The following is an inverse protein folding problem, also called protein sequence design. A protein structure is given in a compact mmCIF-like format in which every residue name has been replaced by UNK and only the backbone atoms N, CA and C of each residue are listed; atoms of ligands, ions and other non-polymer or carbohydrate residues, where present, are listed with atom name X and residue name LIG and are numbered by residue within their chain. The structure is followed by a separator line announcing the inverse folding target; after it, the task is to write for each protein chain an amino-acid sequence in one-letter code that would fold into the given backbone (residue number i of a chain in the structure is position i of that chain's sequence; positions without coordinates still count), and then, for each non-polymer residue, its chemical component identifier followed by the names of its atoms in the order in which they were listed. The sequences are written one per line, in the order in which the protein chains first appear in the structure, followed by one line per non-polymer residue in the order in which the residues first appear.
data_IF_073212153142
#
_entry.id   IF_073212153142
#
_cell.length_a   1.000
_cell.length_b   1.000
_cell.length_c   1.000
_cell.angle_alpha   90.00
_cell.angle_beta   90.00
_cell.angle_gamma   90.00
#
_symmetry.space_group_name_H-M   'P 1'
#
loop_
_entity.id
_entity.type
_entity.pdbx_description
1 polymer ?
#
# COMPACT_ATOMS: atom_id res chain seq x y z
N UNK A 1 -9.92 47.07 22.91
CA UNK A 1 -11.39 46.85 22.14
C UNK A 1 -11.07 46.79 20.76
N UNK A 2 -11.52 45.98 20.15
CA UNK A 2 -11.33 44.95 18.82
C UNK A 2 -10.24 44.04 18.83
N UNK A 3 -10.58 42.52 19.01
CA UNK A 3 -10.42 41.10 18.53
C UNK A 3 -11.34 40.07 19.65
N UNK A 4 -12.85 40.10 19.39
CA UNK A 4 -13.21 38.79 19.72
C UNK A 4 -14.55 38.65 19.19
N UNK A 5 -14.77 38.62 17.86
CA UNK A 5 -15.87 38.68 16.89
C UNK A 5 -15.20 38.15 15.71
N UNK A 6 -14.52 36.69 15.78
CA UNK A 6 -13.91 36.01 14.45
C UNK A 6 -14.01 34.57 14.90
N UNK A 7 -14.72 34.06 16.13
CA UNK A 7 -14.57 32.49 16.12
C UNK A 7 -15.79 31.97 16.36
N UNK A 8 -16.76 32.10 15.84
CA UNK A 8 -18.25 31.74 15.95
C UNK A 8 -18.57 31.30 14.83
N UNK A 9 -18.23 31.43 13.36
CA UNK A 9 -18.65 31.09 12.33
C UNK A 9 -17.83 29.55 11.68
N UNK A 10 -16.65 29.67 12.20
CA UNK A 10 -15.77 28.53 11.89
C UNK A 10 -16.31 26.77 12.47
N UNK A 11 -17.69 27.08 13.49
CA UNK A 11 -17.80 25.55 14.22
C UNK A 11 -19.21 25.08 13.99
N UNK A 12 -19.49 25.25 12.75
CA UNK A 12 -20.76 24.72 12.19
C UNK A 12 -20.80 24.08 10.70
N UNK A 13 -19.41 24.34 10.38
CA UNK A 13 -19.32 23.72 9.28
C UNK A 13 -18.41 21.58 9.00
N UNK A 14 -18.44 21.71 10.23
CA UNK A 14 -17.88 20.03 10.53
C UNK A 14 -18.68 19.14 10.55
N UNK A 15 -20.24 19.36 11.10
CA UNK A 15 -21.14 18.60 11.19
C UNK A 15 -21.80 18.00 10.14
N UNK A 16 -21.45 18.28 9.11
CA UNK A 16 -21.75 18.03 7.59
C UNK A 16 -21.14 17.02 6.73
N UNK A 17 -20.77 15.95 7.42
CA UNK A 17 -20.67 14.90 6.63
C UNK A 17 -21.31 14.21 6.74
N UNK A 18 -21.77 13.78 5.58
CA UNK A 18 -23.28 13.50 4.75
C UNK A 18 -22.90 12.00 4.54
N UNK A 19 -23.77 11.64 6.02
CA UNK A 19 -23.74 9.89 5.57
C UNK A 19 -24.46 9.80 4.79
N UNK A 20 -24.46 9.28 3.22
CA UNK A 20 -25.36 9.13 2.74
C UNK A 20 -26.73 8.55 2.97
N UNK A 21 -27.63 9.33 3.05
CA UNK A 21 -29.05 9.02 4.20
C UNK A 21 -29.39 7.96 3.45
N UNK A 22 -29.39 6.47 4.06
CA UNK A 22 -29.74 5.05 3.73
C UNK A 22 -31.79 5.66 3.44
N UNK A 23 -32.00 5.09 1.70
CA UNK A 23 -32.91 5.59 1.25
C UNK A 23 -33.53 3.65 1.28
N UNK A 24 -35.04 3.65 0.68
CA UNK A 24 -35.51 2.58 0.20
C UNK A 24 -34.47 2.49 -1.42
N UNK A 25 -34.67 3.49 -2.29
CA UNK A 25 -33.85 3.41 -3.37
C UNK A 25 -32.45 2.81 -3.28
N UNK A 26 -31.51 3.38 -2.71
CA UNK A 26 -30.38 3.30 -2.06
C UNK A 26 -30.31 1.50 -1.88
N UNK A 27 -31.11 1.01 -0.85
CA UNK A 27 -30.66 -0.40 -0.32
C UNK A 27 -31.47 -1.54 -1.36
N UNK A 28 -32.28 -0.46 -2.22
CA UNK A 28 -33.22 -1.56 -3.47
C UNK A 28 -31.81 -1.91 -4.69
N UNK A 29 -31.21 -0.62 -4.77
CA UNK A 29 -29.67 -0.34 -5.89
C UNK A 29 -28.91 -1.53 -5.18
N UNK A 30 -28.16 -1.57 -3.95
CA UNK A 30 -27.73 -2.35 -3.02
C UNK A 30 -27.69 -3.77 -3.41
N UNK A 31 -29.40 -4.21 -3.09
CA UNK A 31 -29.48 -5.67 -3.41
C UNK A 31 -29.55 -6.13 -5.10
N UNK A 32 -30.08 -5.49 -5.70
CA UNK A 32 -29.93 -5.74 -7.47
C UNK A 32 -28.45 -6.01 -7.91
N UNK A 33 -27.43 -5.02 -7.33
CA UNK A 33 -25.66 -4.83 -7.65
C UNK A 33 -25.37 -6.34 -6.30
N UNK A 34 -26.00 -6.72 -5.17
CA UNK A 34 -25.44 -8.02 -4.41
C UNK A 34 -26.09 -9.07 -5.19
N UNK A 35 -26.81 -9.19 -5.36
CA UNK A 35 -27.95 -10.60 -6.51
C UNK A 35 -27.12 -10.53 -7.65
N UNK A 36 -26.79 -9.13 -8.54
CA UNK A 36 -26.34 -10.22 -9.88
C UNK A 36 -24.68 -10.39 -9.50
N UNK A 37 -23.98 -9.42 -8.50
CA UNK A 37 -22.60 -10.38 -8.20
C UNK A 37 -22.37 -11.49 -7.54
N UNK A 38 -23.50 -11.77 -7.13
CA UNK A 38 -23.75 -13.80 -6.05
C UNK A 38 -23.50 -14.71 -7.17
N UNK A 39 -24.77 -14.28 -8.42
CA UNK A 39 -25.18 -14.95 -10.06
C UNK A 39 -23.68 -14.38 -10.30
N UNK A 40 -23.19 -13.86 -10.89
CA UNK A 40 -21.58 -14.05 -11.13
C UNK A 40 -20.28 -14.95 -10.89
N UNK A 41 -20.60 -15.09 -9.30
CA UNK A 41 -19.59 -15.61 -8.77
C UNK A 41 -19.93 -17.13 -8.47
N UNK A 42 -21.13 -17.28 -8.45
CA UNK A 42 -21.72 -18.63 -8.66
C UNK A 42 -21.18 -19.54 -9.70
N UNK A 43 -21.64 -18.55 -10.85
CA UNK A 43 -21.57 -19.25 -12.25
C UNK A 43 -19.33 -19.12 -11.75
N UNK A 44 -18.58 -18.31 -11.62
CA UNK A 44 -17.10 -18.40 -11.59
C UNK A 44 -16.64 -19.57 -10.67
N UNK A 45 -17.56 -19.85 -9.50
CA UNK A 45 -17.31 -20.77 -8.17
C UNK A 45 -18.27 -21.98 -8.44
N UNK A 46 -18.78 -23.03 -9.21
CA UNK A 46 -19.87 -23.99 -9.57
C UNK A 46 -19.57 -24.61 -8.24
N UNK A 47 -18.65 -24.70 -7.13
CA UNK A 47 -18.34 -25.90 -6.38
C UNK A 47 -19.26 -25.12 -5.21
N UNK A 48 -19.63 -23.62 -5.03
CA UNK A 48 -20.01 -23.05 -4.33
C UNK A 48 -21.67 -23.04 -4.40
N UNK A 49 -22.42 -23.42 -5.53
CA UNK A 49 -23.63 -23.00 -5.43
C UNK A 49 -24.43 -23.39 -4.47
N UNK A 50 -24.35 -24.34 -3.74
CA UNK A 50 -25.19 -24.70 -2.61
C UNK A 50 -25.11 -23.70 -1.50
N UNK A 51 -23.81 -23.19 -1.23
CA UNK A 51 -23.88 -22.01 -0.20
C UNK A 51 -24.53 -20.56 -0.82
N UNK A 52 -24.15 -20.61 -2.23
CA UNK A 52 -25.13 -19.20 -3.07
C UNK A 52 -26.06 -19.42 -3.10
N UNK A 53 -26.85 -20.41 -3.09
CA UNK A 53 -28.66 -20.78 -3.15
C UNK A 53 -29.11 -20.95 -1.83
N UNK A 54 -27.91 -21.19 -0.35
CA UNK A 54 -28.82 -20.97 0.66
C UNK A 54 -28.89 -19.38 1.29
N UNK A 55 -27.87 -18.71 0.88
CA UNK A 55 -27.53 -17.22 1.19
C UNK A 55 -28.91 -16.09 0.38
N UNK A 56 -28.67 -16.47 -0.85
CA UNK A 56 -29.76 -16.27 -1.40
C UNK A 56 -31.43 -16.19 -1.17
N UNK A 57 -31.62 -17.68 -0.87
CA UNK A 57 -32.84 -18.13 -0.32
C UNK A 57 -33.40 -17.39 0.99
N UNK A 58 -32.03 -17.21 1.78
CA UNK A 58 -32.35 -16.34 3.33
C UNK A 58 -32.40 -15.04 3.11
N UNK A 59 -31.88 -14.64 2.55
CA UNK A 59 -31.77 -12.81 2.07
C UNK A 59 -32.98 -12.38 1.41
N UNK A 60 -33.65 -13.21 0.49
CA UNK A 60 -34.66 -13.24 -0.17
C UNK A 60 -35.67 -12.97 0.82
N UNK A 61 -36.23 -14.07 1.57
CA UNK A 61 -37.32 -13.99 2.72
C UNK A 61 -36.97 -12.98 3.47
N UNK A 62 -35.83 -12.08 3.78
CA UNK A 62 -35.88 -10.96 4.62
C UNK A 62 -36.35 -10.01 3.73
N UNK A 63 -35.98 -9.82 2.31
CA UNK A 63 -36.18 -8.51 1.51
C UNK A 63 -37.26 -8.42 1.38
N UNK A 64 -38.19 -9.51 1.13
CA UNK A 64 -39.60 -9.58 0.92
C UNK A 64 -40.56 -9.36 2.16
N UNK A 65 -39.52 -9.60 3.54
CA UNK A 65 -40.59 -9.29 5.01
C UNK A 65 -40.37 -7.96 4.88
N UNK A 66 -38.93 -6.94 4.77
CA UNK A 66 -38.90 -5.70 4.55
C UNK A 66 -39.50 -4.53 3.40
N UNK A 67 -39.82 -5.22 2.36
CA UNK A 67 -41.14 -4.46 1.20
C UNK A 67 -42.42 -4.68 1.95
N UNK A 68 -42.62 -5.52 2.80
CA UNK A 68 -44.06 -5.55 3.50
C UNK A 68 -44.64 -4.85 4.40
N UNK A 69 -42.98 -3.75 5.02
CA UNK A 69 -43.26 -2.76 5.99
C UNK A 69 -43.77 -1.55 5.79
N UNK A 70 -44.55 -0.41 6.62
CA UNK A 70 -45.23 0.69 6.23
C UNK A 70 -44.27 1.14 6.81
N UNK A 71 -43.79 1.20 7.80
CA UNK A 71 -42.64 2.15 8.49
C UNK A 71 -41.43 2.50 7.99
N UNK A 72 -41.21 3.17 7.17
CA UNK A 72 -39.81 3.76 6.21
C UNK A 72 -38.69 3.37 6.89
N UNK A 73 -38.48 3.71 8.27
CA UNK A 73 -36.96 3.83 9.03
C UNK A 73 -36.53 1.85 8.91
N UNK A 74 -38.07 1.36 9.26
CA UNK A 74 -38.10 -0.14 9.90
C UNK A 74 -37.84 -0.57 8.78
N UNK A 75 -38.41 -0.53 7.40
CA UNK A 75 -38.03 -0.82 5.77
C UNK A 75 -36.86 -1.13 5.51
N UNK A 76 -35.96 0.24 5.83
CA UNK A 76 -34.11 0.59 5.07
C UNK A 76 -33.78 -0.30 6.25
N UNK A 77 -34.33 -0.35 7.63
CA UNK A 77 -33.03 -1.29 8.01
C UNK A 77 -33.34 -3.02 7.92
N UNK A 78 -34.66 -3.32 7.73
CA UNK A 78 -35.10 -4.39 6.98
C UNK A 78 -34.25 -4.91 5.86
N UNK A 79 -34.22 -3.85 4.80
CA UNK A 79 -33.80 -4.05 3.75
C UNK A 79 -32.16 -4.16 3.47
N UNK A 80 -31.79 -3.33 4.48
CA UNK A 80 -29.95 -3.32 4.75
C UNK A 80 -29.85 -4.88 5.56
N UNK A 81 -30.22 -5.30 6.10
CA UNK A 81 -30.40 -6.89 6.80
C UNK A 81 -29.94 -7.72 6.16
N UNK A 82 -31.34 -7.53 5.17
CA UNK A 82 -31.65 -8.38 3.65
C UNK A 82 -29.86 -8.35 3.05
N UNK A 83 -29.22 -6.86 2.79
CA UNK A 83 -28.13 -6.76 2.01
C UNK A 83 -26.84 -7.05 2.65
N UNK A 84 -26.97 -7.51 3.93
CA UNK A 84 -25.95 -8.13 4.74
C UNK A 84 -25.86 -9.34 4.75
N UNK A 85 -26.96 -10.26 4.22
CA UNK A 85 -27.46 -11.76 4.48
C UNK A 85 -26.32 -12.41 3.43
N UNK A 86 -26.40 -11.43 2.09
CA UNK A 86 -26.58 -12.01 0.88
C UNK A 86 -24.85 -11.59 0.43
N UNK A 87 -24.35 -11.00 1.23
CA UNK A 87 -22.87 -10.46 1.31
C UNK A 87 -22.21 -10.85 2.42
N UNK A 88 -22.13 -12.34 2.63
CA UNK A 88 -21.17 -12.92 4.07
C UNK A 88 -19.95 -12.52 3.54
N UNK A 89 -18.94 -13.21 4.71
CA UNK A 89 -17.53 -13.31 4.62
C UNK A 89 -17.21 -13.71 3.40
N UNK A 90 -17.39 -14.89 2.95
CA UNK A 90 -17.21 -15.64 1.86
C UNK A 90 -17.59 -15.15 0.35
N UNK A 91 -18.48 -14.56 0.36
CA UNK A 91 -18.71 -13.45 -0.98
C UNK A 91 -17.79 -13.08 -0.98
N UNK A 92 -17.21 -11.89 0.10
CA UNK A 92 -16.85 -10.76 -0.14
C UNK A 92 -14.75 -11.77 0.13
N UNK A 93 -14.44 -12.57 0.08
CA UNK A 93 -13.51 -13.04 0.03
C UNK A 93 -13.19 -13.76 -1.56
N UNK A 94 -13.97 -14.33 -1.41
CA UNK A 94 -13.98 -14.89 -3.39
C UNK A 94 -13.99 -13.74 -4.13
N UNK A 95 -14.63 -12.85 -3.76
CA UNK A 95 -14.42 -11.13 -4.90
C UNK A 95 -13.24 -10.56 -4.40
N UNK A 96 -12.50 -10.65 -3.60
CA UNK A 96 -11.67 -9.99 -3.61
C UNK A 96 -10.54 -11.44 -3.84
N UNK A 97 -10.43 -12.30 -4.30
CA UNK A 97 -9.46 -13.39 -4.46
C UNK A 97 -8.32 -12.94 -5.18
N UNK A 98 -8.85 -12.44 -6.43
CA UNK A 98 -8.56 -12.40 -7.68
C UNK A 98 -7.07 -11.02 -7.44
N UNK A 99 -7.69 -9.98 -6.51
CA UNK A 99 -6.96 -8.86 -6.54
C UNK A 99 -5.68 -9.38 -5.46
N UNK A 100 -5.78 -9.79 -4.42
CA UNK A 100 -5.06 -10.79 -3.55
C UNK A 100 -3.99 -11.67 -4.28
N UNK A 101 -4.70 -12.58 -5.23
CA UNK A 101 -3.31 -13.09 -6.08
C UNK A 101 -2.54 -12.49 -6.73
N UNK A 102 -2.84 -11.43 -7.78
CA UNK A 102 -1.97 -10.29 -8.49
C UNK A 102 -1.31 -9.49 -7.46
N UNK A 103 -2.11 -8.97 -6.61
CA UNK A 103 -1.09 -8.49 -5.24
C UNK A 103 0.15 -9.21 -4.65
N UNK A 104 0.08 -10.34 -4.92
CA UNK A 104 1.24 -11.34 -4.40
C UNK A 104 2.07 -11.70 -6.00
N UNK A 105 1.66 -11.51 -6.95
CA UNK A 105 2.32 -11.59 -8.20
C UNK A 105 3.33 -10.51 -8.00
N UNK A 106 2.75 -8.97 -7.98
CA UNK A 106 3.63 -8.06 -8.26
C UNK A 106 4.70 -8.24 -7.59
N UNK A 107 4.05 -8.13 -5.68
CA UNK A 107 5.30 -8.69 -4.88
C UNK A 107 6.15 -9.76 -5.27
N UNK A 108 6.16 -10.84 -5.47
CA UNK A 108 6.92 -11.45 -6.15
C UNK A 108 8.15 -11.01 -6.96
N UNK A 109 7.73 -10.34 -8.43
CA UNK A 109 8.06 -9.37 -9.01
C UNK A 109 8.75 -8.54 -9.03
N UNK A 110 8.50 -7.71 -7.54
CA UNK A 110 9.26 -6.58 -7.11
C UNK A 110 10.51 -7.09 -5.85
N UNK A 111 9.85 -8.20 -5.14
CA UNK A 111 11.20 -9.02 -4.65
C UNK A 111 12.18 -9.62 -5.36
N UNK A 112 12.31 -9.86 -6.58
CA UNK A 112 13.04 -10.03 -7.30
C UNK A 112 14.02 -9.01 -7.97
N UNK A 113 13.23 -7.97 -8.63
CA UNK A 113 13.88 -6.73 -9.35
C UNK A 113 14.66 -6.06 -7.67
N UNK A 114 14.55 -5.71 -7.16
CA UNK A 114 15.58 -5.59 -5.42
C UNK A 114 15.81 -6.20 -4.96
N UNK A 115 16.56 -7.44 -5.20
CA UNK A 115 17.39 -8.31 -5.15
C UNK A 115 19.14 -8.25 -5.69
N UNK A 116 19.40 -7.36 -5.01
CA UNK A 116 20.63 -6.87 -5.26
C UNK A 116 21.87 -7.96 -5.64
N UNK A 117 21.87 -8.04 -3.96
CA UNK A 117 23.07 -8.80 -3.34
C UNK A 117 22.76 -10.73 -3.68
N UNK A 118 23.59 -11.38 -3.24
CA UNK A 118 23.27 -12.82 -3.03
C UNK A 118 22.60 -13.39 -1.74
N UNK A 119 22.53 -12.85 -0.93
CA UNK A 119 21.78 -12.44 0.43
C UNK A 119 20.24 -12.14 0.08
N UNK A 120 19.84 -11.67 -0.52
CA UNK A 120 18.64 -10.61 -0.87
C UNK A 120 17.52 -11.64 -2.03
N UNK A 121 18.59 -12.47 -2.84
CA UNK A 121 18.64 -13.06 -3.89
C UNK A 121 17.93 -14.28 -3.18
N UNK A 122 18.71 -15.34 -2.47
CA UNK A 122 18.25 -16.33 -2.04
C UNK A 122 16.80 -15.91 -0.68
N UNK A 123 16.89 -14.92 -0.63
CA UNK A 123 15.65 -14.31 0.41
C UNK A 123 14.22 -14.31 -0.40
N UNK A 124 14.47 -13.62 -1.73
CA UNK A 124 13.57 -13.40 -3.24
C UNK A 124 13.27 -14.77 -3.69
N UNK A 125 14.19 -15.61 -4.01
CA UNK A 125 13.64 -16.84 -4.14
C UNK A 125 13.10 -17.77 -3.46
N UNK A 126 13.29 -18.23 -2.28
CA UNK A 126 12.37 -18.44 -0.86
C UNK A 126 10.70 -17.84 -0.74
N UNK A 127 10.92 -16.40 -0.75
CA UNK A 127 9.66 -16.27 -0.45
C UNK A 127 8.70 -16.08 -1.60
N UNK A 128 9.34 -15.93 -3.05
CA UNK A 128 8.62 -16.08 -4.00
C UNK A 128 8.05 -17.61 -4.29
N UNK A 129 9.18 -18.79 -3.87
CA UNK A 129 8.32 -19.87 -4.16
C UNK A 129 7.06 -20.29 -2.63
N UNK A 130 7.35 -19.81 -1.67
CA UNK A 130 6.42 -19.48 -1.34
C UNK A 130 4.93 -19.21 -1.38
N UNK A 131 5.24 -17.84 -2.26
CA UNK A 131 3.73 -17.18 -2.53
C UNK A 131 3.59 -18.17 -3.69
N UNK A 132 3.74 -18.70 -4.59
CA UNK A 132 3.59 -19.85 -5.75
C UNK A 132 2.70 -20.82 -5.32
N UNK A 133 3.46 -21.24 -3.77
CA UNK A 133 2.87 -22.53 -3.42
C UNK A 133 1.43 -21.89 -2.50
N UNK A 134 1.65 -21.00 -1.92
CA UNK A 134 -0.14 -20.06 -1.60
C UNK A 134 -1.29 -19.71 -2.49
N UNK A 135 -0.54 -19.17 -3.72
CA UNK A 135 -1.07 -19.23 -5.06
C UNK A 135 -1.90 -20.24 -5.49
N UNK A 136 -1.14 -21.48 -5.51
CA UNK A 136 -1.94 -23.19 -5.79
C UNK A 136 -2.55 -23.16 -4.83
N UNK A 137 -1.99 -23.48 -4.06
CA UNK A 137 -2.91 -24.30 -2.31
C UNK A 137 -4.56 -23.42 -2.43
N UNK A 138 -4.23 -22.10 -2.37
CA UNK A 138 -5.27 -21.34 -2.04
C UNK A 138 -6.30 -21.68 -3.63
N UNK A 139 -5.89 -21.71 -4.56
CA UNK A 139 -6.67 -21.86 -6.07
C UNK A 139 -6.72 -23.28 -6.05
N UNK A 140 -5.88 -24.53 -5.50
CA UNK A 140 -6.70 -26.06 -5.64
C UNK A 140 -8.13 -25.82 -3.90
N UNK A 141 -8.03 -25.27 -3.13
CA UNK A 141 -8.29 -25.69 -2.42
C UNK A 141 -9.88 -24.64 -2.72
N UNK A 142 -10.26 -23.93 -3.14
CA UNK A 142 -11.55 -23.31 -3.79
C UNK A 142 -11.73 -24.42 -5.00
N UNK A 143 -10.98 -25.22 -5.63
CA UNK A 143 -11.29 -25.56 -7.07
C UNK A 143 -11.73 -26.67 -6.37
N UNK A 144 -11.49 -27.51 -5.61
CA UNK A 144 -11.71 -28.94 -5.24
C UNK A 144 -12.59 -28.78 -3.96
N UNK A 145 -12.85 -28.02 -3.52
CA UNK A 145 -13.62 -28.31 -2.00
C UNK A 145 -15.12 -28.59 -2.41
N UNK A 146 -15.87 -29.55 -1.62
CA UNK A 146 -17.32 -29.74 -1.64
C UNK A 146 -17.96 -29.22 -0.63
N UNK A 147 -18.34 -27.89 -1.34
CA UNK A 147 -19.29 -26.63 -0.33
C UNK A 147 -21.12 -26.82 -0.18
N UNK A 148 -21.09 -27.69 0.92
CA UNK A 148 -22.54 -28.11 1.18
C UNK A 148 -23.46 -26.41 1.85
N UNK A 149 -22.94 -25.64 2.85
CA UNK A 149 -23.33 -24.64 3.20
C UNK A 149 -22.58 -23.33 3.23
N UNK A 150 -22.84 -21.98 3.43
CA UNK A 150 -22.65 -21.02 3.65
C UNK A 150 -21.05 -21.00 4.82
N UNK A 151 -21.63 -22.05 5.92
CA UNK A 151 -20.20 -22.16 7.18
C UNK A 151 -19.24 -22.80 6.06
N UNK A 152 -19.51 -23.99 5.61
CA UNK A 152 -18.60 -24.45 4.89
C UNK A 152 -17.78 -23.78 3.99
N UNK A 153 -18.46 -22.66 3.44
CA UNK A 153 -17.58 -21.76 1.86
C UNK A 153 -17.10 -20.89 3.07
N UNK A 154 -17.22 -20.35 4.60
CA UNK A 154 -16.61 -19.24 5.12
C UNK A 154 -15.41 -19.96 5.43
N UNK A 155 -15.26 -20.99 6.17
CA UNK A 155 -14.01 -21.61 6.07
C UNK A 155 -13.10 -22.01 5.37
N UNK A 156 -13.67 -22.45 3.83
CA UNK A 156 -12.32 -22.88 3.20
C UNK A 156 -12.11 -21.34 3.04
N UNK A 157 -12.63 -20.20 1.94
CA UNK A 157 -12.42 -19.15 1.91
C UNK A 157 -11.14 -18.50 2.84
N UNK A 158 -11.94 -18.44 4.15
CA UNK A 158 -10.77 -17.92 5.38
C UNK A 158 -9.51 -18.59 5.16
N UNK A 159 -9.53 -20.23 4.70
CA UNK A 159 -8.56 -20.89 4.84
C UNK A 159 -7.83 -20.37 3.57
N UNK A 160 -8.00 -20.15 2.45
CA UNK A 160 -7.77 -19.78 1.35
C UNK A 160 -6.93 -18.15 1.80
N UNK A 161 -7.61 -17.04 2.07
CA UNK A 161 -7.40 -16.11 2.34
C UNK A 161 -6.19 -15.79 3.38
N UNK A 162 -6.10 -16.67 4.64
CA UNK A 162 -4.87 -16.75 5.57
C UNK A 162 -3.68 -17.50 4.60
N UNK A 163 -3.57 -18.44 3.94
CA UNK A 163 -2.25 -19.03 3.31
C UNK A 163 -1.89 -17.80 2.24
N UNK A 164 -2.90 -16.69 1.49
CA UNK A 164 -1.88 -15.85 0.67
C UNK A 164 -1.26 -14.67 1.55
N UNK A 165 -2.31 -14.50 2.73
CA UNK A 165 -2.39 -13.46 3.74
C UNK A 165 -0.75 -13.58 4.17
N UNK A 166 -0.12 -14.84 4.41
CA UNK A 166 0.96 -15.01 5.11
C UNK A 166 1.84 -15.26 3.80
N UNK A 167 1.94 -15.30 3.08
CA UNK A 167 2.42 -14.91 1.60
C UNK A 167 2.48 -13.86 1.59
N UNK A 168 2.14 -13.14 1.54
CA UNK A 168 2.07 -11.92 1.27
C UNK A 168 2.85 -10.92 2.63
N UNK A 169 2.48 -10.92 3.57
CA UNK A 169 3.48 -10.58 4.37
C UNK A 169 5.00 -11.03 4.58
N UNK A 170 5.54 -11.87 4.17
CA UNK A 170 6.44 -12.43 3.37
C UNK A 170 7.06 -11.80 2.46
N UNK A 171 6.30 -11.56 1.55
CA UNK A 171 7.15 -11.05 0.09
C UNK A 171 7.02 -9.48 0.56
N UNK A 172 6.23 -8.89 1.57
CA UNK A 172 6.28 -7.58 2.04
C UNK A 172 7.92 -7.35 2.65
N UNK A 173 8.11 -8.24 3.85
CA UNK A 173 9.27 -8.04 4.54
C UNK A 173 10.66 -8.27 3.67
N UNK A 174 10.28 -8.73 2.19
CA UNK A 174 11.46 -8.82 1.99
C UNK A 174 11.68 -8.16 0.71
N UNK A 175 10.87 -7.24 0.35
CA UNK A 175 10.38 -6.31 -0.44
C UNK A 175 11.46 -4.90 0.26
N UNK A 176 10.65 -4.71 1.48
CA UNK A 176 10.99 -3.56 2.47
C UNK A 176 12.56 -3.28 2.47
N UNK A 177 12.78 -4.92 3.09
CA UNK A 177 14.29 -5.35 3.60
C UNK A 177 15.31 -4.45 2.39
N UNK A 178 15.12 -5.34 1.25
CA UNK A 178 15.61 -5.01 -0.31
C UNK A 178 16.30 -3.21 -0.11
N UNK A 179 14.37 -2.58 -0.29
CA UNK A 179 14.75 -1.57 -0.47
C UNK A 179 15.43 -0.61 0.71
N UNK A 180 15.35 -1.03 1.81
CA UNK A 180 15.95 -0.74 3.06
C UNK A 180 17.52 -0.49 2.31
N UNK A 181 18.11 -1.90 2.58
CA UNK A 181 19.71 -1.98 2.29
C UNK A 181 19.99 -0.64 0.87
N UNK A 182 19.42 -0.71 -0.32
CA UNK A 182 19.42 -0.24 -1.62
C UNK A 182 19.31 1.18 -0.73
N UNK A 183 18.31 1.78 -0.07
CA UNK A 183 18.36 3.70 0.20
C UNK A 183 19.55 4.15 1.05
N UNK A 184 20.03 2.59 2.49
CA UNK A 184 21.20 2.73 3.04
C UNK A 184 22.37 3.08 1.64
N UNK A 185 22.49 1.92 0.91
CA UNK A 185 23.73 2.25 0.12
C UNK A 185 23.96 3.56 -0.86
N UNK A 186 22.72 3.86 -1.55
CA UNK A 186 22.51 4.95 -1.81
C UNK A 186 22.61 6.36 -1.01
N UNK A 187 22.38 6.23 -0.02
CA UNK A 187 22.97 7.44 0.78
C UNK A 187 24.31 7.34 1.00
N UNK A 188 25.07 5.90 1.64
CA UNK A 188 26.20 6.23 1.87
C UNK A 188 27.51 6.54 0.42
N UNK A 189 27.00 5.86 -0.93
CA UNK A 189 27.69 7.03 -1.64
C UNK A 189 27.19 8.37 -2.06
N UNK A 190 26.07 8.90 -1.84
CA UNK A 190 26.06 10.33 -1.52
C UNK A 190 26.82 11.06 -0.32
N UNK A 191 27.00 10.61 0.39
CA UNK A 191 27.92 10.97 1.52
C UNK A 191 29.50 10.57 1.16
N UNK A 192 29.37 9.67 1.01
CA UNK A 192 31.18 9.31 0.63
C UNK A 192 32.06 10.77 -1.01
N UNK A 193 30.52 10.68 -2.01
CA UNK A 193 30.66 11.81 -2.85
C UNK A 193 30.70 13.32 -2.56
N UNK A 194 30.14 13.63 -1.12
CA UNK A 194 30.37 14.49 -0.72
C UNK A 194 31.35 14.67 0.10
N UNK A 195 32.01 13.94 0.92
CA UNK A 195 33.09 13.95 1.13
C UNK A 195 34.54 14.06 0.21
N UNK A 196 34.67 13.34 -1.03
CA UNK A 196 35.50 13.14 -2.00
C UNK A 196 35.49 15.23 -2.26
N UNK A 197 34.06 15.71 -2.89
CA UNK A 197 33.96 16.74 -3.31
C UNK A 197 35.32 17.91 -2.02
N UNK A 198 34.34 17.78 -0.89
CA UNK A 198 34.58 18.59 0.29
C UNK A 198 36.13 18.66 0.64
N UNK A 199 37.14 17.59 -0.24
CA UNK A 199 38.14 17.43 0.18
C UNK A 199 39.38 18.17 -1.32
N UNK A 200 38.58 17.31 -2.17
CA UNK A 200 38.94 18.56 -3.77
C UNK A 200 39.00 19.87 -3.42
N UNK A 201 37.66 20.71 -2.97
CA UNK A 201 37.68 21.93 -2.82
C UNK A 201 38.85 22.30 -1.84
N UNK A 202 38.84 21.85 -0.65
CA UNK A 202 39.70 22.44 0.19
C UNK A 202 41.68 22.02 -0.97
N UNK A 203 41.90 21.19 -1.59
CA UNK A 203 42.94 20.88 -2.19
C UNK A 203 43.53 22.38 -3.32
N UNK A 204 42.11 22.29 -3.80
CA UNK A 204 42.13 23.55 -5.12
C UNK A 204 42.28 25.14 -3.82
N UNK A 205 41.80 25.34 -3.06
CA UNK A 205 41.98 26.84 -2.29
C UNK A 205 43.32 26.28 -1.93
N UNK A 206 44.01 25.43 -1.71
CA UNK A 206 45.48 25.16 -1.20
C UNK A 206 46.31 25.76 -1.97
N UNK A 207 45.55 25.41 -3.58
CA UNK A 207 46.32 25.79 -4.81
C UNK A 207 45.94 26.74 -5.54
N UNK A 208 45.25 27.72 -4.69
CA UNK A 208 45.60 29.24 -5.61
C UNK A 208 46.21 29.86 -5.05
N UNK A 209 46.65 30.91 -6.56
CA UNK A 209 47.58 32.25 -6.14
C UNK A 209 47.24 33.16 -5.21
N UNK A 210 48.44 33.50 -4.57
CA UNK A 210 48.23 34.31 -3.83
C UNK A 210 48.00 35.68 -4.09
N UNK A 211 47.29 36.60 -3.87
CA UNK A 211 47.45 38.07 -4.39
C UNK A 211 48.50 38.84 -3.08
N UNK A 212 49.17 39.14 -3.93
CA UNK A 212 50.38 40.65 -2.88
C UNK A 212 49.15 41.50 -2.30
N UNK A 213 49.30 41.85 -1.64
CA UNK A 213 48.48 43.38 -1.13
C UNK A 213 49.32 44.47 -0.92
N UNK A 214 50.26 44.07 -1.53
CA UNK A 214 51.21 45.73 -1.54
C UNK A 214 51.11 46.25 -3.23
N UNK A 215 51.46 45.22 -3.93
CA UNK A 215 51.84 45.38 -5.26
C UNK A 215 50.47 44.87 -6.23
N UNK A 216 49.85 44.41 -6.04
CA UNK A 216 48.36 43.31 -6.33
C UNK A 216 48.88 42.31 -7.76
N UNK A 217 50.48 41.75 -7.60
CA UNK A 217 50.77 40.57 -8.48
C UNK A 217 50.17 39.52 -7.80
N UNK A 218 49.94 38.71 -8.76
CA UNK A 218 49.17 37.10 -8.08
C UNK A 218 50.48 36.23 -8.13
N UNK A 219 50.81 35.57 -6.98
CA UNK A 219 52.11 34.65 -6.52
C UNK A 219 51.69 32.92 -6.69
N UNK A 220 52.29 32.48 -6.66
CA UNK A 220 52.04 30.68 -6.25
C UNK A 220 51.50 30.58 -5.50
N UNK A 221 51.06 29.34 -5.04
CA UNK A 221 50.59 29.47 -3.53
C UNK A 221 52.09 28.37 -2.63
N UNK A 222 52.05 28.80 -1.41
CA UNK A 222 52.75 28.59 -0.63
C UNK A 222 54.45 30.22 -0.59
N UNK A 223 54.40 30.62 -1.43
CA UNK A 223 55.06 31.34 -1.53
C UNK A 223 55.58 32.13 -0.45
N UNK A 224 56.15 32.34 -0.07
CA UNK A 224 56.59 33.32 1.32
C UNK A 224 56.79 34.61 0.61
N UNK A 225 57.54 35.44 -0.12
CA UNK A 225 57.73 36.93 -0.65
C UNK A 225 56.80 36.63 -2.31
N UNK A 226 56.36 38.14 -2.23
CA UNK A 226 56.38 38.32 -3.51
C UNK A 226 57.33 38.57 -5.02
N UNK A 227 57.11 37.83 -6.14
CA UNK A 227 57.65 37.41 -6.96
C UNK A 227 58.22 38.85 -7.64
N UNK A 228 57.13 40.02 -7.30
CA UNK A 228 57.34 40.90 -8.56
C UNK A 228 58.31 42.05 -7.59
N UNK A 229 57.94 42.28 -6.30
CA UNK A 229 58.07 43.87 -4.97
C UNK A 229 58.98 42.68 -4.08
N UNK A 230 58.88 41.60 -3.53
CA UNK A 230 60.19 40.87 -2.33
C UNK A 230 59.21 40.68 -0.70
N UNK A 231 58.04 42.06 -1.22
CA UNK A 231 56.94 42.02 0.33
C UNK A 231 56.60 40.65 0.99
N UNK A 232 56.62 40.36 1.90
CA UNK A 232 56.65 39.10 2.49
C UNK A 232 54.90 38.72 1.94
N UNK A 233 54.09 38.00 1.76
CA UNK A 233 53.14 37.42 1.81
C UNK A 233 52.65 36.62 2.77
N UNK A 234 51.63 37.51 3.35
CA UNK A 234 50.91 36.64 4.87
C UNK A 234 50.37 35.02 4.13
N UNK A 235 50.47 34.21 4.73
CA UNK A 235 49.90 33.18 4.89
C UNK A 235 48.57 33.40 5.52
N UNK A 236 47.63 32.98 4.27
CA UNK A 236 46.39 32.95 4.93
C UNK A 236 46.39 31.55 5.72
N UNK A 237 46.35 31.75 6.96
CA UNK A 237 46.14 31.11 7.55
C UNK A 237 44.55 30.31 7.71
#
# INVERSE_FOLDING_TARGET
MKNFIFLAFLGALLLGQTACKRSVEGETQSWEANKGNVQKLSAKYSNFKPAFEEILKKAEAKMTEAQAMTDEKAKISAMAEANSIIRPKFVRGLEGMDRKISTLEDLMAKASQQSKDHSDRDAAWAAKSSGERAIREARELIRSAKVSSAAVADGIVNDAERQLSSAQKRLQEVVKTAQKKADEKEKAKADQKAEETAKQEVEEKKASPIKCGYCGTMNKPGSLKCSSCAAPLEANK
#
